data_IF_593223563601
#
_entry.id   IF_593223563601
#
_cell.length_a   1.000
_cell.length_b   1.000
_cell.length_c   1.000
_cell.angle_alpha   90.00
_cell.angle_beta   90.00
_cell.angle_gamma   90.00
#
_symmetry.space_group_name_H-M   'P 1'
#
loop_
_entity.id
_entity.type
_entity.pdbx_description
1 polymer ?
#
# COMPACT_ATOMS: atom_id res chain seq x y z
N UNK A 1 -12.46 -15.89 19.22
CA UNK A 1 -12.51 -14.72 18.28
C UNK A 1 -12.72 -14.55 17.12
N UNK A 2 -13.26 -13.52 17.13
CA UNK A 2 -13.40 -13.36 15.58
C UNK A 2 -12.17 -12.98 14.78
N UNK A 3 -11.95 -13.31 13.71
CA UNK A 3 -10.64 -12.84 12.90
C UNK A 3 -11.11 -11.52 12.49
N UNK A 4 -9.42 -10.42 12.39
CA UNK A 4 -9.00 -9.07 11.76
C UNK A 4 -9.73 -9.65 10.22
N UNK A 5 -10.46 -9.01 9.89
CA UNK A 5 -10.80 -8.56 8.38
C UNK A 5 -10.30 -8.13 8.03
N UNK A 6 -9.22 -8.33 6.59
CA UNK A 6 -8.35 -7.34 5.61
C UNK A 6 -8.69 -7.52 4.10
N UNK A 7 -9.41 -6.19 3.93
CA UNK A 7 -9.22 -6.28 2.42
C UNK A 7 -7.85 -5.42 1.66
N UNK A 8 -7.01 -6.34 0.64
CA UNK A 8 -6.20 -5.84 0.02
C UNK A 8 -6.51 -5.65 -1.12
N UNK A 9 -6.55 -4.38 -1.44
CA UNK A 9 -6.72 -3.85 -3.17
C UNK A 9 -5.73 -3.22 -3.96
N UNK A 10 -5.48 -3.86 -5.10
CA UNK A 10 -4.12 -3.92 -6.42
C UNK A 10 -3.60 -4.83 -5.92
N UNK A 11 -2.19 -4.64 -6.28
CA UNK A 11 -0.82 -5.87 -6.41
C UNK A 11 -1.38 -7.00 -7.84
N UNK A 12 -1.59 -6.30 -9.27
CA UNK A 12 -1.80 -7.13 -9.80
C UNK A 12 -1.83 -6.12 -11.02
N UNK A 13 -1.04 -6.84 -12.37
CA UNK A 13 -0.98 -6.19 -13.40
C UNK A 13 -0.52 -7.39 -14.70
N UNK A 14 -1.00 -6.42 -15.90
CA UNK A 14 -0.89 -6.78 -17.02
C UNK A 14 0.35 -6.29 -17.90
N UNK A 15 1.06 -6.91 -18.33
CA UNK A 15 2.04 -6.60 -19.37
C UNK A 15 1.80 -7.41 -20.76
N UNK A 16 2.08 -6.44 -21.75
CA UNK A 16 1.40 -6.42 -22.90
C UNK A 16 2.71 -6.27 -24.22
N UNK A 17 3.36 -7.37 -24.75
CA UNK A 17 4.69 -7.24 -25.92
C UNK A 17 4.23 -7.73 -26.69
N UNK A 18 5.21 -7.17 -27.86
CA UNK A 18 5.11 -7.41 -29.26
C UNK A 18 6.47 -8.08 -29.53
N UNK A 19 6.65 -9.15 -29.96
CA UNK A 19 7.20 -9.76 -30.50
C UNK A 19 7.84 -9.53 -32.01
N UNK A 20 9.36 -9.27 -32.44
CA UNK A 20 9.56 -9.67 -33.53
C UNK A 20 10.09 -10.48 -34.16
N UNK A 21 10.41 -10.95 -35.40
CA UNK A 21 11.17 -12.22 -35.90
C UNK A 21 11.17 -12.37 -37.23
N UNK A 22 11.99 -11.07 -37.50
CA UNK A 22 12.27 -10.65 -39.13
C UNK A 22 11.21 -9.46 -39.07
N UNK A 23 10.63 -9.85 -40.38
CA UNK A 23 9.13 -9.60 -40.98
C UNK A 23 8.04 -9.84 -40.02
N UNK A 24 8.10 -10.93 -39.20
CA UNK A 24 6.96 -11.36 -38.98
C UNK A 24 6.46 -10.99 -37.31
N UNK A 25 5.52 -10.63 -36.79
CA UNK A 25 5.22 -10.28 -35.52
C UNK A 25 4.40 -10.94 -34.69
N UNK A 26 4.03 -10.99 -32.93
CA UNK A 26 3.19 -11.72 -32.47
C UNK A 26 3.48 -11.02 -31.08
N UNK A 27 1.67 -10.79 -31.10
CA UNK A 27 1.78 -10.06 -29.38
C UNK A 27 1.31 -11.15 -28.66
N UNK A 28 2.20 -11.22 -27.28
CA UNK A 28 1.56 -12.01 -26.05
C UNK A 28 1.46 -11.24 -24.86
N UNK A 29 0.50 -11.64 -24.04
CA UNK A 29 -0.46 -10.68 -22.73
C UNK A 29 -0.04 -11.53 -21.39
N UNK A 30 0.62 -11.45 -20.51
CA UNK A 30 1.13 -12.19 -19.25
C UNK A 30 0.02 -11.50 -18.32
N UNK A 31 -0.86 -11.93 -17.13
CA UNK A 31 -1.02 -11.16 -16.37
C UNK A 31 -0.04 -11.83 -14.84
N UNK A 32 -0.05 -10.93 -13.69
CA UNK A 32 0.71 -10.99 -12.62
C UNK A 32 -0.22 -10.74 -11.56
N UNK A 33 0.01 -11.30 -10.46
CA UNK A 33 -0.23 -11.64 -8.96
C UNK A 33 0.85 -11.38 -7.90
N UNK A 34 0.60 -10.47 -7.66
CA UNK A 34 2.17 -9.90 -6.33
C UNK A 34 1.48 -9.70 -4.84
N UNK A 35 0.75 -10.31 -4.94
CA UNK A 35 -0.01 -10.41 -3.47
C UNK A 35 0.74 -11.46 -2.65
N UNK A 36 0.73 -12.65 -3.20
CA UNK A 36 1.76 -14.21 -2.40
C UNK A 36 2.15 -13.93 -1.72
N UNK A 37 3.37 -13.20 -1.70
CA UNK A 37 3.86 -13.09 -0.17
C UNK A 37 3.33 -12.74 1.19
N UNK A 38 2.44 -11.25 0.99
CA UNK A 38 1.79 -11.00 2.09
C UNK A 38 0.60 -12.58 2.30
N UNK A 39 -0.20 -12.76 1.22
CA UNK A 39 -1.18 -13.57 1.52
C UNK A 39 -0.39 -15.00 2.54
N UNK A 40 0.72 -15.21 2.13
CA UNK A 40 1.45 -16.61 2.39
C UNK A 40 1.82 -15.81 4.62
N UNK A 41 2.28 -14.66 4.50
CA UNK A 41 2.24 -14.54 5.78
C UNK A 41 1.75 -14.28 6.84
N UNK A 42 0.10 -14.10 6.23
CA UNK A 42 -0.78 -14.21 7.04
C UNK A 42 -1.37 -15.66 7.61
N UNK A 43 -1.20 -16.80 6.29
CA UNK A 43 -1.88 -18.17 6.47
C UNK A 43 -2.06 -18.43 8.05
N UNK A 44 -2.93 -19.07 8.38
CA UNK A 44 -2.94 -19.56 10.01
C UNK A 44 -3.00 -19.02 10.91
N UNK A 45 -2.64 -17.81 10.61
CA UNK A 45 -3.13 -15.96 11.48
C UNK A 45 -4.61 -16.07 12.04
N UNK A 46 -4.65 -14.83 12.92
CA UNK A 46 -6.11 -14.10 13.47
C UNK A 46 -6.70 -13.01 12.54
N UNK A 47 -6.13 -12.96 11.10
CA UNK A 47 -6.58 -11.96 10.03
C UNK A 47 -7.12 -13.33 9.05
N UNK A 48 -7.90 -12.52 8.35
CA UNK A 48 -8.95 -13.36 7.21
C UNK A 48 -8.79 -11.96 5.98
N UNK A 49 -8.04 -12.27 4.74
CA UNK A 49 -7.35 -11.57 4.20
C UNK A 49 -8.69 -12.01 2.49
N UNK A 50 -9.49 -10.63 2.58
CA UNK A 50 -9.54 -10.84 0.80
C UNK A 50 -9.09 -10.15 0.38
N UNK A 51 -8.48 -10.78 -1.26
CA UNK A 51 -7.62 -10.21 -2.23
C UNK A 51 -8.28 -10.07 -3.01
N UNK A 52 -8.20 -8.27 -3.46
CA UNK A 52 -9.07 -7.88 -4.56
C UNK A 52 -8.18 -6.85 -5.64
N UNK A 53 -7.95 -7.67 -6.73
CA UNK A 53 -6.77 -7.52 -7.63
C UNK A 53 -7.48 -6.14 -8.46
N UNK A 54 -6.33 -5.45 -9.18
CA UNK A 54 -6.12 -4.11 -9.48
C UNK A 54 -7.48 -4.09 -10.30
N UNK A 55 -7.54 -5.03 -11.53
CA UNK A 55 -8.51 -4.77 -12.49
C UNK A 55 -10.38 -5.05 -12.21
N UNK A 56 -10.24 -6.08 -10.97
CA UNK A 56 -11.93 -6.27 -10.14
C UNK A 56 -11.96 -5.00 -9.30
N UNK A 57 -10.82 -4.40 -8.75
CA UNK A 57 -10.96 -3.20 -8.05
C UNK A 57 -11.69 -2.05 -8.63
N UNK A 58 -11.53 -2.10 -10.32
CA UNK A 58 -12.58 -1.14 -10.95
C UNK A 58 -13.81 -1.35 -10.59
N UNK A 59 -14.40 -1.94 -10.81
CA UNK A 59 -15.89 -2.30 -10.53
C UNK A 59 -16.29 -2.87 -9.34
N UNK A 60 -16.12 -4.07 -8.38
CA UNK A 60 -15.78 -4.40 -7.21
C UNK A 60 -15.60 -4.29 -5.84
N UNK A 61 -14.79 -3.04 -5.57
CA UNK A 61 -14.27 -2.28 -4.53
C UNK A 61 -16.19 -1.53 -4.15
N UNK A 62 -16.27 -1.89 -2.86
CA UNK A 62 -17.78 -0.99 -1.91
C UNK A 62 -17.80 0.44 -2.25
N UNK A 63 -18.96 0.29 -2.72
CA UNK A 63 -19.92 1.69 -3.07
C UNK A 63 -20.47 2.07 -1.80
N UNK A 64 -20.78 1.71 -0.70
CA UNK A 64 -21.14 1.92 0.69
C UNK A 64 -20.36 2.15 1.93
N UNK A 65 -20.82 2.65 2.49
CA UNK A 65 -19.90 2.45 4.26
C UNK A 65 -20.22 1.41 4.24
N UNK A 66 -21.41 0.44 4.23
CA UNK A 66 -21.87 -1.08 4.92
C UNK A 66 -20.47 -2.02 4.57
N UNK A 67 -20.60 -1.83 2.99
CA UNK A 67 -19.82 -2.73 2.67
C UNK A 67 -18.47 -2.37 2.56
N UNK A 68 -17.87 -1.34 2.70
CA UNK A 68 -16.59 -0.99 3.44
C UNK A 68 -16.23 -1.63 4.83
N UNK A 69 -17.31 -1.14 5.80
CA UNK A 69 -17.45 -1.89 7.15
C UNK A 69 -17.41 -3.26 7.63
N UNK A 70 -17.51 -4.39 6.33
CA UNK A 70 -17.03 -5.32 6.73
C UNK A 70 -15.74 -5.78 7.05
N UNK A 71 -14.67 -5.06 6.25
CA UNK A 71 -13.16 -4.83 7.02
C UNK A 71 -12.71 -3.87 7.88
N UNK A 72 -12.18 -4.33 8.77
CA UNK A 72 -11.56 -3.93 10.21
C UNK A 72 -9.62 -3.06 9.42
N UNK A 73 -9.25 -3.33 8.26
CA UNK A 73 -8.26 -2.72 7.67
C UNK A 73 -8.19 -2.86 6.24
N UNK A 74 -8.17 -1.82 5.45
CA UNK A 74 -8.01 -1.71 3.85
C UNK A 74 -6.60 -1.50 3.84
N UNK A 75 -6.23 -2.06 2.48
CA UNK A 75 -4.79 -2.15 1.88
C UNK A 75 -4.83 -1.38 1.06
N UNK A 76 -4.04 -0.21 0.48
CA UNK A 76 -4.17 -0.32 -1.40
C UNK A 76 -2.64 -0.28 -1.61
N UNK A 77 -2.25 -1.11 -2.69
CA UNK A 77 -0.69 -1.75 -2.72
C UNK A 77 -1.30 -1.67 -4.23
N UNK A 78 0.13 -0.86 -4.77
CA UNK A 78 0.12 -0.71 -6.44
C UNK A 78 -0.97 -0.52 -7.18
N UNK A 79 -1.40 0.23 -6.84
CA UNK A 79 -2.65 0.70 -7.47
C UNK A 79 -3.33 2.09 -7.28
N UNK A 80 -3.31 3.05 -9.03
CA UNK A 80 -3.47 4.02 -8.88
C UNK A 80 -4.74 4.85 -8.60
N UNK A 81 -5.17 5.84 -7.74
CA UNK A 81 -6.28 6.48 -7.81
C UNK A 81 -7.39 6.50 -8.37
N UNK A 82 -7.10 6.59 -9.88
CA UNK A 82 -8.05 6.58 -10.90
C UNK A 82 -9.01 4.99 -11.31
N UNK A 83 -8.05 3.71 -11.07
CA UNK A 83 -8.77 2.49 -10.99
C UNK A 83 -9.86 2.66 -9.92
N UNK A 84 -9.77 3.44 -8.41
CA UNK A 84 -10.58 3.48 -7.68
C UNK A 84 -12.16 4.88 -7.95
N UNK A 85 -11.72 5.62 -8.60
CA UNK A 85 -12.29 6.74 -8.81
C UNK A 85 -13.17 6.65 -10.17
N UNK A 86 -12.94 5.88 -10.90
CA UNK A 86 -13.41 5.98 -12.32
C UNK A 86 -14.16 4.65 -12.76
N UNK A 87 -15.21 4.24 -12.02
CA UNK A 87 -15.71 3.38 -12.06
C UNK A 87 -16.36 2.96 -13.65
N UNK A 88 -16.47 1.91 -14.45
CA UNK A 88 -17.36 1.75 -15.62
C UNK A 88 -18.11 2.14 -16.01
N UNK A 89 -19.35 2.67 -15.04
CA UNK A 89 -20.74 3.13 -15.19
C UNK A 89 -20.27 4.80 -15.71
N UNK A 90 -19.14 5.28 -14.79
CA UNK A 90 -18.99 6.78 -14.96
C UNK A 90 -17.91 7.34 -16.20
N UNK A 91 -17.15 6.19 -16.72
CA UNK A 91 -16.48 6.57 -17.87
C UNK A 91 -16.87 5.93 -19.54
N UNK A 92 -17.22 4.85 -18.68
CA UNK A 92 -18.30 4.70 -20.53
C UNK A 92 -19.72 4.82 -20.58
N UNK A 93 -20.65 5.03 -19.62
CA UNK A 93 -21.68 5.29 -19.61
C UNK A 93 -22.16 6.40 -18.91
N UNK A 94 -21.18 7.34 -18.51
CA UNK A 94 -21.89 8.69 -17.66
C UNK A 94 -22.56 9.00 -17.02
N UNK A 95 -22.96 7.75 -16.20
CA UNK A 95 -23.20 7.98 -14.46
C UNK A 95 -22.95 8.63 -13.54
N UNK A 96 -23.61 8.98 -12.85
CA UNK A 96 -23.23 9.33 -11.82
C UNK A 96 -23.15 8.61 -10.61
N UNK A 97 -22.19 8.08 -9.91
CA UNK A 97 -21.69 6.93 -8.62
C UNK A 97 -21.33 7.31 -7.91
N UNK A 98 -21.68 6.83 -6.44
CA UNK A 98 -20.40 7.31 -4.70
C UNK A 98 -19.13 7.58 -5.22
N UNK A 99 -18.22 8.88 -4.92
CA UNK A 99 -16.64 8.85 -5.00
C UNK A 99 -16.35 7.94 -3.76
N UNK A 100 -15.82 6.90 -4.43
CA UNK A 100 -15.50 5.75 -3.60
C UNK A 100 -13.82 6.10 -2.86
N UNK A 101 -13.44 6.93 -3.42
CA UNK A 101 -11.61 7.73 -2.45
C UNK A 101 -12.48 8.74 -1.31
N UNK A 102 -14.04 9.66 -1.49
CA UNK A 102 -14.88 9.74 -0.12
C UNK A 102 -14.94 8.79 0.72
N UNK A 103 -15.58 7.53 0.28
CA UNK A 103 -15.79 7.11 0.98
C UNK A 103 -14.94 5.94 1.80
N UNK A 104 -13.68 5.72 1.30
CA UNK A 104 -12.69 5.33 1.96
C UNK A 104 -11.99 6.35 3.29
N UNK A 105 -12.40 7.50 2.70
CA UNK A 105 -11.43 8.33 3.80
C UNK A 105 -12.67 8.54 5.04
N UNK A 106 -14.24 8.39 4.65
CA UNK A 106 -15.19 8.85 5.79
C UNK A 106 -14.89 7.22 6.75
N UNK A 107 -15.09 5.98 5.65
CA UNK A 107 -14.49 4.84 6.49
C UNK A 107 -13.35 4.96 7.80
N UNK A 108 -12.41 5.33 7.11
CA UNK A 108 -11.38 6.00 8.00
C UNK A 108 -11.25 6.75 9.44
N UNK A 109 -11.79 7.91 8.67
CA UNK A 109 -12.51 8.82 10.15
C UNK A 109 -13.56 7.90 10.75
N UNK A 110 -14.21 6.42 10.53
CA UNK A 110 -14.92 6.16 11.62
C UNK A 110 -14.61 5.33 12.32
N UNK A 111 -13.43 4.52 12.05
CA UNK A 111 -12.63 3.36 13.07
C UNK A 111 -11.68 2.89 12.01
N UNK A 112 -11.96 3.01 10.53
CA UNK A 112 -11.17 1.44 9.61
C UNK A 112 -9.81 2.17 9.71
N UNK A 113 -8.33 0.59 9.24
CA UNK A 113 -7.31 0.98 9.01
C UNK A 113 -7.24 1.25 7.92
N UNK A 114 -6.77 2.02 7.61
CA UNK A 114 -5.61 2.11 6.31
C UNK A 114 -4.62 2.37 6.03
N UNK A 115 -3.90 1.54 5.31
CA UNK A 115 -2.76 1.12 5.02
C UNK A 115 -2.59 1.59 3.10
N UNK A 116 -1.48 2.12 2.95
CA UNK A 116 -0.74 2.66 1.45
C UNK A 116 0.16 2.14 1.60
N UNK A 117 0.73 1.17 0.40
CA UNK A 117 1.77 0.34 0.67
C UNK A 117 2.26 0.99 -0.96
N UNK A 118 4.05 1.00 -1.00
CA UNK A 118 4.55 1.43 -2.03
C UNK A 118 4.10 0.77 -3.19
N UNK A 119 5.46 1.18 -4.27
CA UNK A 119 5.09 0.63 -5.68
C UNK A 119 5.08 1.63 -6.67
N UNK A 120 4.73 1.53 -7.79
CA UNK A 120 4.69 2.20 -9.09
C UNK A 120 3.69 2.66 -9.25
N UNK A 121 2.59 2.56 -8.66
CA UNK A 121 1.16 2.79 -8.61
C UNK A 121 0.70 3.23 -7.44
N UNK A 122 1.45 3.51 -6.13
CA UNK A 122 1.05 3.66 -5.18
C UNK A 122 1.95 5.63 -5.02
N UNK A 123 1.00 6.14 -3.88
CA UNK A 123 1.31 7.73 -3.85
C UNK A 123 1.49 8.41 -4.96
N UNK A 124 2.65 8.82 -5.83
CA UNK A 124 2.10 9.29 -6.93
C UNK A 124 2.61 8.57 -7.98
N UNK A 125 3.88 7.95 -7.85
CA UNK A 125 4.38 6.90 -8.55
C UNK A 125 4.66 7.22 -9.95
N UNK A 126 5.22 5.88 -10.48
CA UNK A 126 5.92 6.00 -11.88
C UNK A 126 5.29 7.11 -12.97
N UNK A 127 5.91 8.12 -13.25
CA UNK A 127 5.24 9.28 -14.46
C UNK A 127 4.30 10.12 -13.55
N UNK A 128 4.40 10.19 -11.99
CA UNK A 128 3.14 10.84 -11.23
C UNK A 128 1.78 9.95 -11.63
N UNK A 129 1.65 9.12 -12.16
CA UNK A 129 0.74 8.17 -12.90
C UNK A 129 -0.32 7.39 -12.22
N UNK A 130 0.42 7.79 -10.66
CA UNK A 130 -0.74 6.61 -9.16
C UNK A 130 -1.63 8.03 -9.08
N UNK A 131 -1.61 8.92 -8.98
CA UNK A 131 -2.53 10.28 -8.48
C UNK A 131 -3.07 10.34 -7.55
N UNK A 132 -2.19 10.02 -6.61
CA UNK A 132 -2.84 9.61 -5.26
C UNK A 132 -2.59 11.58 -4.53
N UNK A 133 -1.95 11.97 -5.17
CA UNK A 133 -1.93 13.84 -4.29
C UNK A 133 -2.89 14.74 -4.48
N UNK A 134 -3.69 15.25 -3.52
CA UNK A 134 -4.71 16.03 -3.58
C UNK A 134 -5.80 14.86 -3.40
N UNK A 135 -5.56 13.89 -3.33
CA UNK A 135 -7.22 12.89 -3.06
C UNK A 135 -7.31 12.96 -1.71
N UNK A 136 -8.93 12.77 -1.27
CA UNK A 136 -9.16 12.60 -0.45
C UNK A 136 -8.78 11.13 0.69
N UNK A 137 -8.52 10.25 0.14
CA UNK A 137 -6.89 9.44 0.49
C UNK A 137 -6.43 9.68 1.03
N UNK A 138 -5.29 10.58 0.27
CA UNK A 138 -3.75 11.32 0.78
C UNK A 138 -4.50 12.35 2.16
N UNK A 139 -5.83 12.64 2.43
CA UNK A 139 -6.05 13.76 3.58
C UNK A 139 -6.06 12.33 4.77
N UNK A 140 -6.41 11.23 4.88
CA UNK A 140 -6.56 10.39 5.65
C UNK A 140 -4.77 9.74 5.85
N UNK A 141 -3.52 9.74 5.28
CA UNK A 141 -2.59 8.93 5.28
C UNK A 141 -1.48 9.76 6.17
N UNK A 142 -0.55 9.58 6.73
CA UNK A 142 0.23 10.42 7.72
C UNK A 142 1.06 10.92 6.68
N UNK A 143 1.43 10.94 5.29
CA UNK A 143 2.15 11.69 4.62
C UNK A 143 0.99 12.54 3.38
N UNK A 144 1.72 13.42 3.12
CA UNK A 144 1.65 14.20 1.58
C UNK A 144 2.40 12.98 0.41
N UNK A 145 1.75 12.89 -0.60
CA UNK A 145 2.24 12.70 -2.23
C UNK A 145 3.20 14.15 -2.97
N UNK A 146 3.78 13.49 -3.73
CA UNK A 146 4.47 14.70 -3.74
C UNK A 146 3.77 14.69 -5.45
N UNK A 147 3.71 15.78 -6.22
CA UNK A 147 3.27 16.34 -7.55
C UNK A 147 3.81 15.93 -8.65
N UNK A 148 4.50 15.05 -9.03
CA UNK A 148 5.82 14.60 -9.93
C UNK A 148 5.99 13.12 -9.72
N UNK A 149 6.34 12.62 -10.08
CA UNK A 149 7.15 10.83 -10.03
C UNK A 149 8.26 10.46 -8.63
N UNK A 150 7.82 10.26 -8.06
CA UNK A 150 8.00 10.24 -6.73
C UNK A 150 9.08 8.81 -6.55
N UNK A 151 9.03 8.06 -7.57
CA UNK A 151 10.54 6.69 -7.30
C UNK A 151 11.98 6.80 -6.94
N UNK A 152 12.17 6.17 -5.75
CA UNK A 152 13.63 5.94 -5.27
C UNK A 152 13.95 4.79 -5.60
N UNK A 153 15.24 4.76 -6.80
CA UNK A 153 15.30 3.52 -7.37
C UNK A 153 17.00 3.64 -6.90
N UNK A 154 17.21 2.39 -5.96
CA UNK A 154 18.28 2.33 -5.32
C UNK A 154 19.09 0.56 -5.68
N UNK A 155 19.57 0.73 -6.82
CA UNK A 155 19.82 -0.64 -7.19
C UNK A 155 20.84 -1.05 -6.26
N UNK A 156 21.85 -0.70 -5.78
CA UNK A 156 22.83 -1.43 -4.41
C UNK A 156 22.16 -1.44 -3.20
N UNK A 157 21.09 -0.93 -3.11
CA UNK A 157 20.02 -1.26 -1.80
C UNK A 157 20.58 -0.60 -0.97
N UNK A 158 19.49 -0.19 0.17
CA UNK A 158 19.86 -0.03 1.21
C UNK A 158 19.36 -0.41 2.76
N UNK A 159 19.66 -0.58 3.91
CA UNK A 159 19.31 -1.11 5.13
C UNK A 159 18.27 -0.06 5.44
N UNK A 160 16.79 -0.73 6.07
CA UNK A 160 16.36 0.71 6.84
C UNK A 160 16.48 0.89 8.11
N UNK A 161 16.76 2.28 8.67
CA UNK A 161 16.71 2.93 9.70
C UNK A 161 15.78 2.61 10.74
N UNK A 162 15.70 1.89 11.94
CA UNK A 162 14.51 2.44 12.51
C UNK A 162 14.76 3.83 13.38
N UNK A 163 14.02 4.40 13.45
CA UNK A 163 14.02 5.82 14.03
C UNK A 163 13.05 6.50 14.92
N UNK A 164 11.59 5.88 14.90
CA UNK A 164 10.65 5.36 15.44
C UNK A 164 10.82 5.02 17.44
N UNK A 165 10.22 4.93 18.02
CA UNK A 165 10.07 4.13 19.31
C UNK A 165 10.17 2.72 19.15
N UNK A 166 11.09 1.92 19.22
CA UNK A 166 11.48 0.52 19.51
C UNK A 166 10.47 -0.09 20.26
N UNK A 167 9.71 0.82 21.20
CA UNK A 167 8.56 0.15 22.50
C UNK A 167 7.32 0.02 21.07
N UNK A 168 6.91 0.88 20.33
CA UNK A 168 5.91 0.97 19.31
C UNK A 168 5.00 -0.61 19.03
N UNK A 169 4.29 -1.10 19.29
CA UNK A 169 3.72 -1.95 18.50
C UNK A 169 3.93 -2.85 17.42
N UNK A 170 4.26 -2.24 16.61
CA UNK A 170 4.34 -2.20 15.01
C UNK A 170 5.41 -3.50 15.16
N UNK A 171 6.71 -2.77 15.85
CA UNK A 171 8.29 -3.49 16.51
C UNK A 171 8.37 -4.84 16.99
N UNK A 172 6.92 -5.28 17.92
CA UNK A 172 6.75 -6.03 19.14
C UNK A 172 7.25 -7.62 17.96
N UNK A 173 8.53 -8.21 18.89
CA UNK A 173 9.46 -9.49 18.59
C UNK A 173 9.95 -9.02 17.24
N UNK A 174 10.16 -8.38 16.47
CA UNK A 174 11.26 -8.04 15.26
C UNK A 174 12.45 -7.78 15.96
N UNK A 175 13.45 -8.83 16.05
CA UNK A 175 14.87 -8.45 16.53
C UNK A 175 15.95 -8.69 15.17
N UNK A 176 17.25 -8.08 15.39
CA UNK A 176 18.29 -7.76 14.59
C UNK A 176 18.05 -6.66 13.21
N UNK A 177 18.67 -7.22 12.38
CA UNK A 177 18.57 -6.28 11.37
C UNK A 177 17.55 -6.22 10.01
N UNK A 178 17.20 -5.37 9.39
CA UNK A 178 16.38 -5.43 8.43
C UNK A 178 17.22 -5.67 7.25
N UNK A 179 16.27 -6.64 6.39
CA UNK A 179 17.12 -6.85 4.76
C UNK A 179 16.71 -5.39 4.28
N UNK A 180 18.10 -5.54 3.42
CA UNK A 180 18.27 -4.81 2.46
C UNK A 180 16.54 -4.70 1.09
N UNK A 181 16.25 -3.03 1.05
CA UNK A 181 15.38 -3.20 0.26
C UNK A 181 15.90 -1.89 -1.23
N UNK A 182 15.22 -2.10 -2.27
CA UNK A 182 15.74 -1.53 -3.54
C UNK A 182 15.52 -0.09 -4.13
N UNK A 183 14.12 -0.11 -3.24
CA UNK A 183 13.56 1.30 -3.52
C UNK A 183 12.36 1.80 -3.12
N UNK A 184 11.59 2.98 -3.28
CA UNK A 184 10.63 3.30 -2.51
C UNK A 184 9.79 4.10 -3.34
N UNK A 185 9.02 4.91 -3.00
CA UNK A 185 8.28 5.82 -3.28
C UNK A 185 8.87 7.47 -2.04
N UNK A 186 8.97 8.64 -2.71
CA UNK A 186 9.18 9.27 -1.96
C UNK A 186 8.01 10.30 -1.31
N UNK A 187 8.05 10.83 -0.26
CA UNK A 187 6.63 11.25 0.57
C UNK A 187 7.24 12.43 1.62
N UNK A 188 6.11 13.33 1.74
CA UNK A 188 6.64 14.02 2.83
C UNK A 188 5.53 14.07 4.03
N UNK A 189 6.44 13.69 5.50
CA UNK A 189 5.93 13.37 6.11
C UNK A 189 5.21 15.09 6.93
N UNK A 190 3.34 14.56 7.29
CA UNK A 190 2.86 15.03 8.07
C UNK A 190 3.46 15.61 9.18
N UNK A 191 3.20 17.16 9.58
CA UNK A 191 3.54 18.05 10.72
C UNK A 191 2.46 18.05 11.70
N UNK A 192 2.05 16.31 12.67
CA UNK A 192 0.98 16.55 13.73
C UNK A 192 1.50 15.61 14.28
N UNK A 193 0.88 15.87 15.48
CA UNK A 193 1.19 15.57 16.74
C UNK A 193 1.05 13.95 16.82
N UNK A 194 0.07 12.95 16.26
CA UNK A 194 -0.03 11.41 16.24
C UNK A 194 0.59 10.97 15.06
N UNK A 195 1.60 11.89 14.32
CA UNK A 195 2.08 11.40 13.16
C UNK A 195 3.60 10.95 13.49
N UNK A 196 4.16 9.24 13.80
CA UNK A 196 5.58 9.17 14.09
C UNK A 196 5.92 8.38 12.70
N UNK A 197 7.66 8.70 12.38
CA UNK A 197 7.82 7.53 11.52
C UNK A 197 8.75 7.28 12.01
N UNK A 198 8.33 5.44 11.80
CA UNK A 198 8.96 4.20 12.42
C UNK A 198 10.41 4.05 12.23
N UNK A 199 10.10 3.86 10.58
CA UNK A 199 11.66 4.02 10.05
C UNK A 199 11.72 4.54 8.74
N UNK A 200 13.04 4.85 8.36
CA UNK A 200 13.67 5.31 6.93
C UNK A 200 14.55 5.17 6.69
N UNK A 201 15.14 5.80 5.16
CA UNK A 201 16.32 5.76 4.86
C UNK A 201 17.40 5.80 5.11
N UNK A 202 18.61 5.14 4.92
CA UNK A 202 19.84 5.94 5.50
C UNK A 202 20.45 7.57 4.99
N UNK A 203 20.59 7.97 6.14
CA UNK A 203 21.05 9.57 5.35
C UNK A 203 21.71 9.64 4.48
N UNK A 204 22.81 8.81 4.02
CA UNK A 204 23.31 8.60 2.45
C UNK A 204 22.37 8.75 1.47
N UNK A 205 20.67 7.86 1.57
CA UNK A 205 19.65 8.18 0.44
C UNK A 205 18.61 8.92 0.95
N UNK A 206 19.19 10.35 1.53
CA UNK A 206 18.30 11.17 2.11
C UNK A 206 17.32 11.16 2.84
N UNK A 207 17.80 9.99 3.63
CA UNK A 207 16.99 9.96 5.37
C UNK A 207 15.15 10.13 4.90
N UNK A 208 15.05 10.14 3.59
CA UNK A 208 13.28 9.53 3.33
C UNK A 208 12.64 8.72 4.23
N UNK A 209 10.77 8.93 4.35
CA UNK A 209 10.68 7.67 5.58
C UNK A 209 10.10 6.87 5.28
N UNK A 210 9.93 5.88 5.15
CA UNK A 210 9.96 4.28 5.02
C UNK A 210 8.54 4.06 5.36
N UNK A 211 8.20 3.79 6.64
CA UNK A 211 6.92 3.20 7.83
C UNK A 211 6.90 4.43 8.50
N UNK A 212 6.12 5.28 8.14
CA UNK A 212 5.21 6.22 9.02
C UNK A 212 3.44 5.85 9.28
N UNK A 213 3.31 5.59 10.81
CA UNK A 213 1.80 5.94 11.34
C UNK A 213 1.26 6.75 11.57
N UNK A 214 0.07 6.66 12.16
CA UNK A 214 -0.82 7.91 12.12
C UNK A 214 -2.32 7.84 12.50
N UNK A 215 -2.80 8.46 12.26
CA UNK A 215 -4.33 8.79 13.37
C UNK A 215 -5.55 9.39 12.18
N UNK A 216 -6.30 8.82 11.71
CA UNK A 216 -7.25 10.17 11.07
C UNK A 216 -8.89 10.00 11.70
N UNK A 217 -9.04 10.76 12.46
CA UNK A 217 -10.13 10.73 12.99
C UNK A 217 -10.13 9.82 13.99
N UNK A 218 -10.87 8.57 14.06
CA UNK A 218 -11.14 7.50 15.06
C UNK A 218 -10.03 5.84 14.22
N UNK A 219 -9.79 6.53 12.91
CA UNK A 219 -8.98 5.12 12.31
C UNK A 219 -7.33 5.66 12.63
N UNK A 220 -6.96 4.40 12.37
CA UNK A 220 -5.46 4.67 11.82
C UNK A 220 -4.63 4.39 10.51
N UNK A 221 -3.72 5.01 10.50
CA UNK A 221 -3.33 4.88 9.28
C UNK A 221 -1.90 4.57 8.86
N UNK A 222 -1.24 3.90 7.81
CA UNK A 222 0.09 3.51 7.87
C UNK A 222 0.26 3.99 6.37
N UNK A 223 1.34 4.25 6.00
CA UNK A 223 2.33 4.47 4.72
C UNK A 223 3.47 3.79 5.09
N UNK A 224 3.80 2.82 4.09
CA UNK A 224 4.87 1.94 3.85
C UNK A 224 4.97 2.05 2.44
N UNK A 225 6.67 2.68 1.98
CA UNK A 225 6.90 3.25 0.72
C UNK A 225 7.28 2.55 0.30
N UNK A 226 7.68 1.52 0.56
CA UNK A 226 8.39 0.04 -0.54
C UNK A 226 7.36 -0.51 -0.90
N UNK A 227 7.68 -1.89 -1.41
CA UNK A 227 6.36 -2.75 -1.57
C UNK A 227 6.52 -3.87 -0.91
N UNK A 228 5.44 -4.66 -1.01
CA UNK A 228 5.10 -5.96 -0.42
C UNK A 228 5.71 -7.73 -0.98
N UNK A 229 6.28 -7.32 -2.26
CA UNK A 229 6.80 -8.17 -2.79
C UNK A 229 7.73 -8.39 -3.22
N UNK A 230 8.93 -9.02 -4.52
CA UNK A 230 9.80 -8.92 -5.33
C UNK A 230 9.20 -7.86 -6.36
N UNK A 231 10.46 -6.65 -6.07
CA UNK A 231 10.58 -5.64 -6.96
C UNK A 231 11.56 -4.36 -6.13
N UNK A 232 11.22 -3.68 -5.53
CA UNK A 232 12.08 -3.21 -4.59
C UNK A 232 12.46 -3.89 -3.15
N UNK A 233 11.27 -4.69 -2.74
CA UNK A 233 11.30 -5.61 -1.32
C UNK A 233 12.00 -6.84 -2.11
N UNK A 234 13.79 -7.19 -1.93
CA UNK A 234 14.02 -8.50 -2.89
C UNK A 234 13.30 -9.53 -1.82
N UNK A 235 13.46 -11.14 -2.28
CA UNK A 235 12.91 -12.24 -1.92
C UNK A 235 13.89 -12.89 -0.62
N UNK A 236 15.36 -12.05 -0.30
CA UNK A 236 15.81 -12.01 0.77
C UNK A 236 14.92 -11.31 2.35
N UNK A 237 14.32 -10.12 1.95
CA UNK A 237 13.43 -9.75 2.78
C UNK A 237 12.05 -10.30 2.83
N UNK A 238 11.28 -10.88 1.94
CA UNK A 238 9.89 -11.75 2.21
C UNK A 238 10.37 -12.98 3.02
N UNK A 239 11.29 -13.84 2.91
CA UNK A 239 11.99 -14.71 3.50
C UNK A 239 12.85 -14.83 4.79
N UNK A 240 12.89 -13.20 5.26
CA UNK A 240 13.40 -12.99 6.37
C UNK A 240 11.94 -13.15 7.73
N UNK A 241 12.38 -13.98 8.81
CA UNK A 241 11.67 -14.20 10.15
C UNK A 241 10.96 -12.83 10.29
N UNK A 242 11.24 -11.73 9.90
CA UNK A 242 10.50 -10.83 10.53
C UNK A 242 9.56 -10.25 9.38
N UNK A 243 9.36 -10.49 8.29
CA UNK A 243 8.38 -10.31 7.12
C UNK A 243 7.12 -10.29 7.68
N UNK A 244 6.86 -11.96 8.15
CA UNK A 244 5.42 -11.98 8.40
C UNK A 244 4.86 -11.36 9.94
N UNK A 245 6.12 -11.37 11.10
CA UNK A 245 5.50 -10.82 11.97
C UNK A 245 5.87 -9.14 12.02
N UNK A 246 6.24 -7.97 11.44
CA UNK A 246 5.94 -6.88 10.36
C UNK A 246 4.13 -6.57 10.27
N UNK A 247 3.87 -7.52 9.29
CA UNK A 247 2.65 -7.31 8.65
C UNK A 247 1.74 -7.72 9.57
N UNK A 248 1.29 -8.66 10.54
CA UNK A 248 1.11 -9.06 11.42
C UNK A 248 0.64 -7.69 12.58
N UNK A 249 2.26 -7.25 12.71
CA UNK A 249 2.05 -6.50 13.65
C UNK A 249 1.30 -4.97 12.99
N UNK A 250 1.81 -4.37 11.94
CA UNK A 250 1.17 -3.32 11.72
C UNK A 250 0.04 -3.81 11.13
N UNK A 251 -0.89 -4.69 10.66
CA UNK A 251 -2.55 -4.99 10.65
C UNK A 251 -3.28 -4.98 12.08
N UNK A 252 -2.45 -5.48 13.54
CA UNK A 252 -3.08 -5.72 14.31
C UNK A 252 -3.29 -4.32 14.81
N UNK A 253 -1.62 -3.55 14.49
CA UNK A 253 -2.17 -2.12 14.93
C UNK A 253 -2.99 -1.26 14.31
N UNK A 254 -2.94 -1.26 12.74
CA UNK A 254 -4.20 -0.75 12.08
C UNK A 254 -5.67 -1.14 12.74
N UNK A 255 -5.71 -2.11 12.68
CA UNK A 255 -7.14 -2.37 13.48
C UNK A 255 -7.82 -1.84 14.26
N UNK A 256 -7.37 -1.17 15.19
CA UNK A 256 -7.41 -0.20 16.61
C UNK A 256 -8.17 0.53 16.20
N UNK A 257 -9.27 1.22 16.15
CA UNK A 257 -9.87 2.45 16.37
C UNK A 257 -9.33 2.89 17.77
N UNK A 258 -8.97 4.42 17.65
CA UNK A 258 -8.67 5.37 18.58
C UNK A 258 -9.97 5.88 19.25
#
# INVERSE_FOLDING_TARGET
MAKTRVLLVGESWVSSATHYKGFDQFGSVTFHLGAEPLVKALEGSDFELDYLPAHEAVDKLPFTMEGLSVYDVIILSDIGANSLLLHPDVWLHGKTVPNRLKLLRDWTNAGGGLIMIGGYFSFQGIDGKARWHRTPVEETLPVTCLPYDDRLEIPEGFRPTITGSKQHPIFAGIEGEWPVLLGANEVIVKDRADVEVLAALPEEHGGHPLLVAGQFGRGRTVAWTSDIGPHWLPNTFVEWPGYARLWKNVLSWASKAV
#
